data_IF_593189091828
#
_entry.id   IF_593189091828
#
_cell.length_a   1.000
_cell.length_b   1.000
_cell.length_c   1.000
_cell.angle_alpha   90.00
_cell.angle_beta   90.00
_cell.angle_gamma   90.00
#
_symmetry.space_group_name_H-M   'P 1'
#
loop_
_entity.id
_entity.type
_entity.pdbx_description
1 polymer ?
#
# COMPACT_ATOMS: atom_id res chain seq x y z
N UNK A 1 9.29 1.32 19.04
CA UNK A 1 7.97 1.36 18.52
C UNK A 1 8.11 1.23 17.00
N UNK A 2 6.73 0.50 16.69
CA UNK A 2 6.49 0.20 15.30
C UNK A 2 6.13 1.14 14.33
N UNK A 3 6.50 0.76 12.72
CA UNK A 3 6.37 1.77 11.98
C UNK A 3 5.17 1.61 11.12
N UNK A 4 4.16 2.29 10.19
CA UNK A 4 3.23 2.08 8.85
C UNK A 4 3.61 2.59 8.23
N UNK A 5 3.87 1.71 7.00
CA UNK A 5 4.08 2.21 5.56
C UNK A 5 3.35 2.11 4.65
N UNK A 6 3.09 3.14 4.49
CA UNK A 6 1.58 3.11 3.49
C UNK A 6 2.02 3.95 2.22
N UNK A 7 1.47 2.80 0.98
CA UNK A 7 1.53 3.23 -0.66
C UNK A 7 0.50 4.12 -0.81
N UNK A 8 0.97 4.92 -1.55
CA UNK A 8 0.41 6.01 -2.50
C UNK A 8 0.81 5.95 -4.11
N UNK A 9 -0.13 6.21 -4.99
CA UNK A 9 0.01 6.15 -6.30
C UNK A 9 0.46 7.19 -6.78
N UNK A 10 0.33 8.33 -6.33
CA UNK A 10 0.92 9.63 -6.07
C UNK A 10 2.28 9.71 -5.62
N UNK A 11 3.09 9.80 -6.03
CA UNK A 11 4.58 9.69 -5.86
C UNK A 11 5.12 11.08 -4.96
N UNK A 12 4.68 12.35 -5.17
CA UNK A 12 4.90 13.16 -4.38
C UNK A 12 3.45 14.42 -4.18
N UNK A 13 3.64 15.08 -2.92
CA UNK A 13 2.17 15.74 -2.37
C UNK A 13 1.21 15.28 -1.97
N UNK A 14 0.36 15.42 -1.59
CA UNK A 14 -0.87 15.14 -0.68
C UNK A 14 -1.77 14.40 -2.01
N UNK A 15 -2.95 12.97 -1.12
CA UNK A 15 -3.54 12.56 -2.39
C UNK A 15 -4.49 13.78 -2.89
N UNK A 16 -4.94 13.80 -4.12
CA UNK A 16 -5.36 14.23 -4.94
C UNK A 16 -6.55 13.53 -5.65
N UNK A 17 -7.35 14.29 -6.02
CA UNK A 17 -8.51 13.35 -7.62
C UNK A 17 -7.87 13.33 -8.66
N UNK A 18 -6.64 13.44 -8.72
CA UNK A 18 -5.59 12.68 -10.25
C UNK A 18 -5.31 12.00 -10.37
N UNK A 19 -5.79 10.71 -8.78
CA UNK A 19 -4.94 9.24 -9.29
C UNK A 19 -5.67 8.69 -10.59
N UNK A 20 -4.51 7.97 -11.03
CA UNK A 20 -5.23 7.12 -12.10
C UNK A 20 -5.21 5.73 -12.45
N UNK A 21 -4.86 5.40 -11.12
CA UNK A 21 -3.74 3.48 -10.57
C UNK A 21 -5.54 2.75 -11.13
N UNK A 22 -5.28 1.95 -11.91
CA UNK A 22 -6.34 1.07 -12.08
C UNK A 22 -6.57 -0.12 -11.16
N UNK A 23 -7.76 -0.74 -11.14
CA UNK A 23 -7.64 -1.57 -10.35
C UNK A 23 -7.16 -3.15 -10.80
N UNK A 24 -6.77 -3.15 -12.17
CA UNK A 24 -6.12 -4.61 -12.40
C UNK A 24 -4.51 -4.54 -12.40
N UNK A 25 -4.31 -2.87 -12.29
CA UNK A 25 -2.70 -2.77 -11.70
C UNK A 25 -2.33 -2.52 -10.34
N UNK A 26 -3.16 -2.69 -9.56
CA UNK A 26 -3.35 -1.54 -8.03
C UNK A 26 -2.44 -2.96 -7.37
N UNK A 27 -2.58 -4.33 -7.48
CA UNK A 27 -1.52 -5.44 -6.71
C UNK A 27 -0.43 -5.31 -6.92
N UNK A 28 0.05 -5.23 -8.03
CA UNK A 28 0.88 -5.51 -8.65
C UNK A 28 2.25 -3.93 -8.69
N UNK A 29 1.42 -2.96 -8.86
CA UNK A 29 2.30 -1.66 -8.18
C UNK A 29 2.08 -1.89 -6.65
N UNK A 30 1.53 -1.92 -5.97
CA UNK A 30 1.69 -2.29 -4.13
C UNK A 30 2.41 -3.16 -3.95
N UNK A 31 3.05 -4.16 -4.56
CA UNK A 31 3.43 -5.08 -4.00
C UNK A 31 5.38 -4.82 -4.52
N UNK A 32 5.51 -3.88 -5.68
CA UNK A 32 6.45 -3.42 -6.21
C UNK A 32 7.09 -2.27 -5.39
N UNK A 33 6.06 -1.40 -5.09
CA UNK A 33 6.41 -0.44 -3.94
C UNK A 33 6.99 -1.09 -2.53
N UNK A 34 6.09 -2.07 -2.15
CA UNK A 34 6.58 -2.76 -0.72
C UNK A 34 8.04 -3.19 -0.51
N UNK A 35 7.91 -4.16 -1.81
CA UNK A 35 9.25 -4.90 -2.05
C UNK A 35 10.48 -3.76 -2.06
N UNK A 36 10.57 -2.96 -2.28
CA UNK A 36 11.37 -1.52 -2.80
C UNK A 36 11.92 -0.69 -1.38
N UNK A 37 10.67 -0.50 -0.54
CA UNK A 37 10.58 -0.20 0.19
C UNK A 37 10.79 -0.33 1.90
N UNK A 38 10.33 -1.91 1.92
CA UNK A 38 10.84 -2.43 3.00
C UNK A 38 12.13 -3.10 2.80
N UNK A 39 12.66 -3.42 1.61
CA UNK A 39 14.09 -3.55 1.40
C UNK A 39 15.27 -1.92 1.92
N UNK A 40 14.81 -1.21 1.40
CA UNK A 40 15.26 -0.11 2.04
C UNK A 40 15.02 0.21 3.53
N UNK A 41 14.28 0.15 4.03
CA UNK A 41 13.99 0.05 5.34
C UNK A 41 14.90 -0.90 5.82
N UNK A 42 14.79 -2.08 5.72
CA UNK A 42 15.80 -3.04 6.38
C UNK A 42 16.84 -2.51 6.13
N UNK A 43 17.76 -2.33 5.17
CA UNK A 43 18.71 -1.87 5.28
C UNK A 43 19.63 -0.44 5.87
N UNK A 44 18.33 -0.05 6.43
CA UNK A 44 18.83 0.77 6.94
C UNK A 44 18.64 0.89 8.64
N UNK A 45 18.90 -0.54 8.51
CA UNK A 45 18.63 -0.97 10.46
C UNK A 45 16.73 -1.29 11.12
N UNK A 46 16.17 -0.93 10.56
CA UNK A 46 14.37 -1.31 10.58
C UNK A 46 14.13 -2.85 10.54
N UNK A 47 14.34 -3.20 11.48
CA UNK A 47 13.57 -4.77 11.88
C UNK A 47 12.10 -4.75 11.27
N UNK A 48 11.95 -6.11 10.74
CA UNK A 48 10.58 -6.18 9.63
C UNK A 48 9.81 -6.43 10.66
N UNK A 49 9.62 -7.39 11.94
CA UNK A 49 8.65 -7.25 12.98
C UNK A 49 8.16 -5.76 13.54
N UNK A 50 8.47 -4.62 13.41
CA UNK A 50 8.23 -3.52 13.45
C UNK A 50 7.53 -2.77 12.29
N UNK A 51 7.62 -3.85 11.30
CA UNK A 51 7.29 -3.13 10.12
C UNK A 51 5.80 -3.61 9.84
N UNK A 52 4.40 -2.31 9.67
CA UNK A 52 2.91 -2.75 9.29
C UNK A 52 3.04 -2.26 7.75
N UNK A 53 2.05 -3.07 7.24
CA UNK A 53 1.91 -2.48 5.61
C UNK A 53 0.53 -1.80 5.33
N UNK A 54 0.72 -0.39 4.84
CA UNK A 54 -0.73 -0.20 4.68
C UNK A 54 -0.88 0.18 3.05
N UNK A 55 -1.30 -0.44 2.23
CA UNK A 55 -1.56 -0.46 0.75
C UNK A 55 -2.33 0.53 0.45
N UNK A 56 -3.10 2.00 1.42
CA UNK A 56 -3.51 2.82 0.89
C UNK A 56 -5.16 2.85 0.24
N UNK A 57 -5.70 3.54 0.45
CA UNK A 57 -7.19 3.32 0.29
C UNK A 57 -7.84 5.25 -0.34
N UNK A 58 -8.78 4.72 -1.20
CA UNK A 58 -9.47 6.09 -1.82
C UNK A 58 -8.53 7.12 -2.84
N UNK A 59 -7.94 8.12 -2.72
CA UNK A 59 -7.55 9.23 -3.10
C UNK A 59 -5.92 8.90 -3.12
N UNK A 60 -5.90 7.86 -2.18
CA UNK A 60 -4.13 7.54 -2.21
C UNK A 60 -4.23 6.42 -3.17
N UNK A 61 -5.14 5.60 -3.93
CA UNK A 61 -4.58 4.97 -4.84
C UNK A 61 -5.42 5.78 -6.14
N UNK A 62 -6.57 5.82 -6.21
CA UNK A 62 -6.80 6.23 -7.35
C UNK A 62 -8.97 7.22 -6.39
N UNK A 63 -9.22 7.84 -7.70
CA UNK A 63 -10.81 8.69 -7.52
C UNK A 63 -11.61 7.45 -7.62
N UNK A 64 -11.59 6.35 -8.16
CA UNK A 64 -12.42 5.57 -8.81
C UNK A 64 -12.17 4.11 -7.74
N UNK A 65 -13.51 4.64 -7.19
CA UNK A 65 -13.97 3.91 -5.69
C UNK A 65 -13.47 1.85 -6.48
N UNK A 66 -13.71 1.56 -7.51
CA UNK A 66 -13.31 0.33 -8.10
C UNK A 66 -11.80 -0.63 -7.69
N UNK A 67 -10.69 0.64 -7.72
CA UNK A 67 -9.57 0.16 -6.90
C UNK A 67 -9.36 0.13 -6.22
N UNK A 68 -10.20 0.59 -4.81
CA UNK A 68 -9.92 -0.13 -3.15
C UNK A 68 -11.12 -0.81 -3.50
N UNK A 69 -12.06 -1.16 -3.97
CA UNK A 69 -12.71 -2.39 -3.56
C UNK A 69 -11.89 -3.35 -4.14
N UNK A 70 -10.90 -3.47 -5.32
CA UNK A 70 -10.00 -4.18 -6.04
C UNK A 70 -9.25 -5.15 -5.00
N UNK A 71 -8.47 -3.72 -3.88
CA UNK A 71 -7.31 -3.98 -3.23
C UNK A 71 -8.17 -5.18 -2.31
N UNK A 72 -9.05 -4.39 -1.68
CA UNK A 72 -10.27 -4.94 -0.34
C UNK A 72 -10.29 -6.58 -0.91
N UNK A 73 -11.01 -7.08 -1.98
CA UNK A 73 -10.89 -8.17 -2.65
C UNK A 73 -9.92 -8.89 -2.38
N UNK A 74 -8.64 -8.52 -2.60
CA UNK A 74 -7.49 -9.08 -2.96
C UNK A 74 -6.59 -9.24 -1.39
N UNK A 75 -6.72 -8.80 -0.17
CA UNK A 75 -6.26 -8.33 0.76
C UNK A 75 -5.74 -9.68 0.87
N UNK A 76 -6.01 -11.21 1.29
CA UNK A 76 -5.12 -12.00 1.15
C UNK A 76 -3.83 -12.31 0.45
N UNK A 77 -4.48 -12.54 -0.80
CA UNK A 77 -3.20 -12.15 -1.62
C UNK A 77 -2.13 -11.67 -1.44
N UNK A 78 -2.66 -10.04 -0.91
CA UNK A 78 -1.30 -9.05 -0.92
C UNK A 78 -0.63 -9.68 0.51
N UNK A 79 -1.32 -9.90 1.67
CA UNK A 79 -0.83 -10.54 2.71
C UNK A 79 0.06 -11.36 2.26
N UNK A 80 0.07 -12.49 1.69
CA UNK A 80 0.77 -13.63 1.25
C UNK A 80 2.28 -13.21 0.43
N UNK A 81 1.91 -12.15 -0.46
CA UNK A 81 2.82 -11.80 -1.09
C UNK A 81 3.69 -10.96 -0.27
N UNK A 82 3.60 -10.22 0.27
CA UNK A 82 4.57 -9.57 1.88
C UNK A 82 4.97 -9.69 2.65
N UNK A 83 4.36 -10.95 3.28
CA UNK A 83 4.49 -11.53 4.37
C UNK A 83 4.91 -10.37 5.39
N UNK A 84 3.99 -9.69 5.12
CA UNK A 84 3.95 -9.05 6.74
C UNK A 84 3.05 -8.46 7.21
N UNK A 85 2.45 -7.79 8.64
CA UNK A 85 1.41 -7.38 8.73
C UNK A 85 0.80 -6.34 7.98
N UNK A 86 -0.74 -6.49 7.89
CA UNK A 86 -2.01 -5.27 7.03
C UNK A 86 -2.49 -4.46 7.49
N UNK A 87 -2.43 -3.20 7.97
CA UNK A 87 -3.42 -1.88 8.62
C UNK A 87 -4.06 -1.97 7.40
N UNK A 88 -5.51 -1.79 6.93
CA UNK A 88 -6.16 -1.21 6.32
C UNK A 88 -7.15 0.12 6.51
N UNK A 89 -6.85 1.14 6.14
CA UNK A 89 -7.86 2.35 6.84
C UNK A 89 -8.98 2.73 5.71
N UNK A 90 -10.41 2.20 6.39
CA UNK A 90 -11.26 2.58 5.36
C UNK A 90 -12.88 3.46 6.39
N UNK A 91 -12.11 3.56 7.20
CA UNK A 91 -12.63 4.80 8.04
C UNK A 91 -12.98 6.31 7.49
N UNK A 92 -14.98 6.73 7.38
CA UNK A 92 -15.06 7.95 7.50
C UNK A 92 -14.56 8.71 8.15
#
# INVERSE_FOLDING_TARGET
CRLVVMHSAQRDGIATRTGHLRPEDALDEIVRFFEARVSALRRSGVAADRLILDPGMGFFLSPAPETSLHVLSNLQKLKSALGLPLLVSVSR
#
